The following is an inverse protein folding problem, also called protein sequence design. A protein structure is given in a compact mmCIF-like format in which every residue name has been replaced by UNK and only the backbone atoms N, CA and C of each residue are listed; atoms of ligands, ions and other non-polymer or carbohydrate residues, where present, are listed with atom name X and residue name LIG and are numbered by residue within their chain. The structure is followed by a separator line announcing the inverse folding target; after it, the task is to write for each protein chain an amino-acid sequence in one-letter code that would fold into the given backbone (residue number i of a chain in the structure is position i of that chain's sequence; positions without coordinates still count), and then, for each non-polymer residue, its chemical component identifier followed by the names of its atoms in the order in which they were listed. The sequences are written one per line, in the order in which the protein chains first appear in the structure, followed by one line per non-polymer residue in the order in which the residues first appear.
data_IF_784828617973
#
_entry.id   IF_784828617973
#
_cell.length_a   1.000
_cell.length_b   1.000
_cell.length_c   1.000
_cell.angle_alpha   90.00
_cell.angle_beta   90.00
_cell.angle_gamma   90.00
#
_symmetry.space_group_name_H-M   'P 1'
#
loop_
_entity.id
_entity.type
_entity.pdbx_description
1 polymer ?
#
# COMPACT_ATOMS: atom_id res chain seq x y z
N UNK A 1 50.45 7.67 -13.26
CA UNK A 1 49.71 7.33 -11.88
C UNK A 1 48.22 7.51 -12.31
N UNK A 2 47.83 6.33 -12.94
CA UNK A 2 46.15 6.11 -13.26
C UNK A 2 45.41 5.56 -11.18
N UNK A 3 44.63 6.93 -11.18
CA UNK A 3 43.71 6.77 -9.76
C UNK A 3 42.35 5.66 -10.41
N UNK A 4 42.46 4.45 -9.65
CA UNK A 4 41.17 3.98 -9.88
C UNK A 4 40.36 4.49 -8.64
N UNK A 5 39.30 5.69 -9.68
CA UNK A 5 38.29 5.71 -8.31
C UNK A 5 37.62 4.31 -8.30
N UNK A 6 38.04 3.36 -7.29
CA UNK A 6 37.07 2.55 -6.38
C UNK A 6 35.85 2.91 -5.92
N UNK A 7 34.77 2.95 -6.71
CA UNK A 7 33.47 3.17 -6.07
C UNK A 7 33.03 2.23 -5.23
N UNK A 8 33.18 2.50 -4.38
CA UNK A 8 32.63 1.46 -2.80
C UNK A 8 30.58 1.91 -3.31
N UNK A 9 30.30 0.38 -4.17
CA UNK A 9 28.61 0.29 -4.10
C UNK A 9 28.62 0.34 -2.71
N UNK A 10 28.31 1.52 -2.40
CA UNK A 10 27.60 1.91 -0.97
C UNK A 10 26.03 1.42 -1.37
N UNK A 11 25.84 -0.08 -0.44
CA UNK A 11 24.52 -0.58 -0.78
C UNK A 11 23.53 0.40 -0.70
N UNK A 12 22.83 0.22 -2.42
CA UNK A 12 21.78 1.32 -2.48
C UNK A 12 21.15 0.58 -2.49
N UNK A 13 19.88 1.55 -1.51
CA UNK A 13 18.45 1.35 -0.95
C UNK A 13 17.77 1.06 -2.11
N UNK A 14 16.45 0.23 -1.39
CA UNK A 14 15.83 0.36 -2.61
C UNK A 14 14.27 0.27 -1.87
N UNK A 15 12.72 0.51 -2.65
CA UNK A 15 11.75 0.39 -2.59
C UNK A 15 11.01 0.15 -3.95
N UNK A 16 10.54 -1.07 -3.39
CA UNK A 16 9.68 -1.81 -4.56
C UNK A 16 8.71 -1.47 -4.07
N UNK A 17 7.44 -0.65 -4.84
CA UNK A 17 6.04 -0.69 -4.65
C UNK A 17 5.23 -1.50 -5.75
N UNK A 18 4.35 -2.56 -4.74
CA UNK A 18 3.64 -3.42 -5.82
C UNK A 18 2.61 -2.82 -5.75
N UNK A 19 2.18 -3.00 -7.28
CA UNK A 19 0.74 -2.98 -7.63
C UNK A 19 0.06 -3.96 -8.27
N UNK A 20 -1.20 -4.54 -8.32
CA UNK A 20 -2.03 -5.61 -8.55
C UNK A 20 -3.29 -5.81 -8.11
N UNK A 21 -4.32 -6.57 -8.87
CA UNK A 21 -5.41 -7.11 -8.62
C UNK A 21 -5.37 -7.87 -7.63
N UNK A 22 -6.84 -8.10 -6.62
CA UNK A 22 -6.73 -9.05 -5.52
C UNK A 22 -6.28 -10.28 -6.24
N UNK A 23 -6.02 -11.42 -5.46
CA UNK A 23 -5.34 -12.46 -5.67
C UNK A 23 -4.73 -12.49 -7.38
N UNK A 24 -3.58 -11.90 -7.49
CA UNK A 24 -2.93 -11.49 -8.29
C UNK A 24 -1.67 -12.60 -8.44
N UNK A 25 -1.68 -12.68 -6.62
CA UNK A 25 -0.13 -13.40 -6.31
C UNK A 25 1.26 -12.36 -5.59
N UNK A 26 0.72 -10.85 -5.54
CA UNK A 26 1.73 -10.30 -5.49
C UNK A 26 1.93 -10.22 -4.01
N UNK A 27 1.68 -10.53 -3.19
CA UNK A 27 2.11 -11.16 -1.83
C UNK A 27 2.61 -12.50 -1.70
N UNK A 28 2.09 -13.14 -2.58
CA UNK A 28 3.03 -15.05 -2.55
C UNK A 28 3.62 -15.54 -3.47
N UNK A 29 3.91 -14.56 -4.44
CA UNK A 29 4.51 -14.70 -5.53
C UNK A 29 5.52 -13.58 -5.78
N UNK A 30 5.36 -12.48 -5.98
CA UNK A 30 6.43 -11.16 -6.17
C UNK A 30 7.07 -10.92 -5.05
N UNK A 31 6.01 -10.89 -4.13
CA UNK A 31 6.67 -10.04 -2.70
C UNK A 31 7.72 -11.12 -2.22
N UNK A 32 7.37 -12.69 -2.20
CA UNK A 32 8.37 -13.84 -1.70
C UNK A 32 9.71 -13.48 -2.77
N UNK A 33 10.00 -13.62 -3.74
CA UNK A 33 10.54 -13.46 -4.59
C UNK A 33 11.96 -12.82 -4.32
N UNK A 34 11.36 -11.20 -3.90
CA UNK A 34 12.03 -10.03 -3.79
C UNK A 34 12.30 -10.63 -2.64
N UNK A 35 11.92 -10.89 -1.63
CA UNK A 35 12.76 -11.03 -0.28
C UNK A 35 13.52 -12.14 -0.14
N UNK A 36 12.91 -13.21 -1.40
CA UNK A 36 13.74 -14.39 -1.59
C UNK A 36 15.87 -14.05 -1.88
N UNK A 37 15.68 -13.10 -2.69
CA UNK A 37 17.01 -11.97 -3.32
C UNK A 37 18.02 -12.05 -2.17
N UNK A 38 17.13 -11.47 -1.01
CA UNK A 38 18.26 -10.86 0.09
C UNK A 38 17.38 -11.22 1.30
N UNK A 39 16.90 -12.04 1.46
CA UNK A 39 16.39 -12.42 3.05
C UNK A 39 16.36 -11.45 4.08
N UNK A 40 17.89 -11.33 4.87
CA UNK A 40 18.40 -10.56 5.93
C UNK A 40 18.04 -9.34 5.55
N UNK A 41 17.88 -8.71 4.53
CA UNK A 41 18.57 -7.10 4.25
C UNK A 41 16.89 -6.55 3.92
N UNK A 42 15.87 -7.54 3.21
CA UNK A 42 14.48 -6.91 2.81
C UNK A 42 13.39 -7.05 3.84
N UNK A 43 12.60 -6.18 4.12
CA UNK A 43 11.62 -6.37 4.83
C UNK A 43 10.38 -6.20 4.10
N UNK A 44 9.21 -6.39 4.27
CA UNK A 44 7.83 -5.95 3.86
C UNK A 44 7.13 -5.25 4.87
N UNK A 45 6.67 -4.21 4.16
CA UNK A 45 6.06 -2.96 5.15
C UNK A 45 4.39 -2.90 4.14
N UNK A 46 3.33 -2.77 4.59
CA UNK A 46 2.35 -2.50 4.34
C UNK A 46 0.80 -1.06 4.81
N UNK A 47 0.66 -0.30 3.79
CA UNK A 47 0.24 0.93 4.21
C UNK A 47 -1.04 0.84 5.44
N UNK A 48 -1.08 -0.62 5.06
CA UNK A 48 -3.21 -0.81 5.72
C UNK A 48 -2.49 -1.64 7.42
N UNK A 49 -0.84 -1.71 7.35
CA UNK A 49 -0.31 -2.22 8.80
C UNK A 49 -1.01 -1.24 10.08
N UNK A 50 -0.98 -0.14 9.82
CA UNK A 50 -1.65 0.75 11.19
C UNK A 50 -2.91 0.51 11.42
N UNK A 51 -3.45 0.58 10.18
CA UNK A 51 -4.98 -0.09 10.76
C UNK A 51 -5.13 -0.71 11.27
N UNK A 52 -4.51 -2.55 10.70
CA UNK A 52 -4.89 -3.68 11.30
C UNK A 52 -4.32 -3.75 12.44
N UNK A 53 -3.15 -3.01 13.26
CA UNK A 53 -3.03 -2.75 14.39
C UNK A 53 -3.40 -2.21 15.02
N UNK A 54 -4.60 -1.42 15.10
CA UNK A 54 -5.38 -0.64 15.59
C UNK A 54 -6.80 -1.06 15.70
N UNK A 55 -7.06 -2.13 14.68
CA UNK A 55 -8.40 -3.31 14.29
C UNK A 55 -8.13 -4.55 15.56
N UNK A 56 -6.59 -4.82 15.41
CA UNK A 56 -5.88 -5.91 16.50
C UNK A 56 -6.37 -5.22 17.94
N UNK A 57 -5.97 -4.17 18.03
CA UNK A 57 -5.60 -3.23 19.87
C UNK A 57 -7.54 -3.73 20.27
N UNK A 58 -7.87 -2.98 19.01
CA UNK A 58 -9.84 -2.93 19.77
C UNK A 58 -10.49 -4.57 19.55
N UNK A 59 -10.17 -5.79 19.02
CA UNK A 59 -10.61 -6.51 18.59
C UNK A 59 -10.67 -7.99 19.88
N UNK A 60 -8.88 -7.36 20.22
CA UNK A 60 -8.15 -8.65 20.91
C UNK A 60 -9.05 -8.90 22.09
N UNK A 61 -9.92 -8.20 22.48
CA UNK A 61 -10.58 -8.54 23.65
C UNK A 61 -11.84 -9.54 23.41
N UNK A 62 -11.93 -9.80 22.15
CA UNK A 62 -12.86 -10.97 21.88
C UNK A 62 -11.96 -12.52 21.64
N UNK A 63 -12.73 -13.58 22.07
CA UNK A 63 -11.79 -14.44 22.66
C UNK A 63 -11.29 -15.66 21.61
N UNK A 64 -12.01 -15.27 20.41
CA UNK A 64 -11.12 -15.67 18.91
C UNK A 64 -10.08 -15.04 18.12
N UNK A 65 -9.69 -13.88 19.22
CA UNK A 65 -8.65 -12.92 18.19
C UNK A 65 -7.61 -12.99 19.30
N UNK A 66 -6.63 -13.48 19.14
CA UNK A 66 -5.56 -13.92 19.76
C UNK A 66 -4.01 -13.52 19.43
N UNK A 67 -4.11 -13.22 17.73
CA UNK A 67 -2.71 -12.48 17.21
C UNK A 67 -3.55 -11.59 15.82
N UNK A 68 -2.47 -10.52 15.29
CA UNK A 68 -3.30 -9.97 14.56
C UNK A 68 -3.37 -10.65 12.84
N UNK A 69 -3.11 -11.91 12.86
CA UNK A 69 -3.27 -12.52 11.74
C UNK A 69 -4.79 -13.15 11.68
N UNK A 70 -5.40 -13.19 12.63
CA UNK A 70 -6.57 -13.65 13.01
C UNK A 70 -7.73 -12.64 12.28
N UNK A 71 -7.58 -11.45 12.71
CA UNK A 71 -8.42 -10.28 12.05
C UNK A 71 -8.64 -10.44 10.40
N UNK A 72 -7.70 -11.00 9.70
CA UNK A 72 -7.19 -10.92 8.45
C UNK A 72 -7.78 -12.76 7.91
N UNK A 73 -8.32 -13.50 8.67
CA UNK A 73 -8.71 -15.08 8.87
C UNK A 73 -10.27 -14.68 8.08
N UNK A 74 -10.39 -15.56 6.96
CA UNK A 74 -11.55 -15.67 6.22
C UNK A 74 -12.54 -15.54 7.19
N UNK A 75 -12.56 -16.92 8.04
CA UNK A 75 -13.58 -16.77 8.75
C UNK A 75 -14.39 -16.16 10.18
N UNK A 76 -13.40 -14.65 10.40
CA UNK A 76 -13.44 -13.81 11.17
C UNK A 76 -13.54 -12.52 10.71
N UNK A 77 -12.77 -12.28 9.20
CA UNK A 77 -13.30 -11.03 9.09
C UNK A 77 -14.19 -10.29 8.38
N UNK A 78 -15.00 -11.48 7.91
CA UNK A 78 -16.39 -10.87 7.36
C UNK A 78 -17.51 -11.07 9.34
N UNK A 79 -16.80 -12.12 9.95
CA UNK A 79 -18.21 -12.05 11.34
C UNK A 79 -18.18 -11.04 11.76
N UNK A 80 -19.49 -10.35 12.05
CA UNK A 80 -20.01 -9.60 13.01
C UNK A 80 -19.63 -9.74 14.33
N UNK A 81 -18.55 -8.90 14.96
CA UNK A 81 -18.53 -8.89 16.41
C UNK A 81 -19.56 -7.63 17.35
N UNK A 82 -19.87 -8.09 18.69
CA UNK A 82 -20.43 -7.28 19.44
C UNK A 82 -19.21 -6.75 20.47
N UNK A 83 -20.05 -5.27 20.61
CA UNK A 83 -18.85 -4.48 20.95
C UNK A 83 -19.47 -3.31 22.36
N UNK A 84 -19.26 -2.63 23.33
CA UNK A 84 -19.98 -1.33 24.03
C UNK A 84 -19.48 -0.19 23.02
N UNK A 85 -20.22 0.08 22.96
CA UNK A 85 -20.62 1.73 21.37
C UNK A 85 -19.42 2.29 22.42
N UNK A 86 -20.06 3.08 23.32
CA UNK A 86 -19.35 4.24 24.39
C UNK A 86 -17.53 4.08 24.45
N UNK A 87 -17.07 2.99 24.64
CA UNK A 87 -16.08 2.33 24.92
C UNK A 87 -15.20 2.53 23.56
N UNK A 88 -15.88 1.91 22.23
CA UNK A 88 -15.52 1.48 21.25
C UNK A 88 -15.28 2.76 20.50
N UNK A 89 -16.62 3.23 20.56
CA UNK A 89 -16.19 5.03 20.10
C UNK A 89 -14.78 5.73 20.84
N UNK A 90 -14.63 5.64 21.95
CA UNK A 90 -13.51 6.31 22.68
C UNK A 90 -12.18 5.81 22.33
N UNK A 91 -12.07 4.49 22.31
CA UNK A 91 -11.12 3.95 22.29
C UNK A 91 -10.22 3.98 20.30
N UNK A 92 -11.30 3.91 19.57
CA UNK A 92 -10.89 4.27 18.27
C UNK A 92 -10.83 5.53 18.17
N UNK A 93 -11.56 6.27 18.59
CA UNK A 93 -10.73 8.45 18.66
C UNK A 93 -9.84 8.11 18.84
N UNK A 94 -8.77 7.88 20.12
CA UNK A 94 -7.73 8.15 21.01
C UNK A 94 -6.80 7.39 19.99
N UNK A 95 -7.24 6.17 19.27
CA UNK A 95 -6.26 5.68 18.16
C UNK A 95 -5.87 6.42 16.77
N UNK A 96 -7.29 6.97 16.54
CA UNK A 96 -7.10 7.95 15.15
C UNK A 96 -6.23 9.31 15.43
N UNK A 97 -6.90 9.89 16.87
CA UNK A 97 -5.43 10.98 16.93
C UNK A 97 -3.99 10.69 16.84
N UNK A 98 -4.07 9.48 17.08
CA UNK A 98 -2.41 8.84 17.93
C UNK A 98 -2.02 8.97 16.17
N UNK A 99 -2.47 8.41 15.62
CA UNK A 99 -1.79 8.05 14.04
C UNK A 99 -2.10 9.61 13.17
N UNK A 100 -3.18 9.91 13.57
CA UNK A 100 -2.56 11.49 12.78
C UNK A 100 -1.66 12.48 13.55
N UNK A 101 -1.55 12.50 14.40
CA UNK A 101 -0.43 13.52 15.38
C UNK A 101 0.74 12.64 14.84
N UNK A 102 1.25 11.15 14.59
CA UNK A 102 2.13 10.72 13.89
C UNK A 102 2.40 10.96 12.49
N UNK A 103 1.10 10.65 11.65
CA UNK A 103 1.00 10.88 10.13
C UNK A 103 1.65 12.22 9.74
N UNK A 104 0.91 12.94 10.30
CA UNK A 104 0.84 14.63 10.42
C UNK A 104 2.53 15.13 11.16
N UNK A 105 3.21 14.22 11.71
CA UNK A 105 4.95 14.92 12.11
C UNK A 105 4.52 15.34 13.63
N UNK A 106 3.45 15.42 13.96
CA UNK A 106 3.39 16.63 14.87
C UNK A 106 4.55 16.54 16.54
N UNK A 107 5.44 17.46 16.31
CA UNK A 107 6.68 17.42 17.40
C UNK A 107 5.68 17.01 18.60
N UNK A 108 6.58 16.54 19.30
CA UNK A 108 6.63 16.23 20.71
C UNK A 108 5.72 17.06 22.34
N UNK A 109 6.76 18.43 21.74
CA UNK A 109 5.79 19.62 22.32
C UNK A 109 4.53 19.81 22.32
N UNK A 110 4.04 19.47 21.43
CA UNK A 110 2.66 20.32 20.72
C UNK A 110 1.81 18.81 20.76
N UNK A 111 2.29 17.79 20.75
CA UNK A 111 1.08 16.40 21.07
C UNK A 111 0.06 16.59 21.89
N UNK A 112 -0.01 17.15 23.33
CA UNK A 112 -0.97 17.56 24.19
C UNK A 112 -1.94 18.49 23.52
N UNK A 113 -1.00 19.28 23.09
CA UNK A 113 -2.54 20.43 22.29
C UNK A 113 -3.11 20.05 21.13
N UNK A 114 -2.33 19.20 20.28
CA UNK A 114 -3.15 18.34 19.17
C UNK A 114 -4.02 17.43 19.76
N UNK A 115 -3.75 16.75 20.65
CA UNK A 115 -4.67 15.70 21.00
C UNK A 115 -6.11 16.23 22.13
N UNK A 116 -5.61 17.35 22.74
CA UNK A 116 -6.70 18.32 23.08
C UNK A 116 -7.94 18.95 22.00
N UNK A 117 -7.14 19.62 20.81
CA UNK A 117 -8.17 20.43 19.20
C UNK A 117 -8.94 19.25 18.89
N UNK A 118 -8.01 17.90 18.73
CA UNK A 118 -8.73 16.62 17.92
C UNK A 118 -9.59 16.14 18.47
N UNK A 119 -9.32 15.84 19.76
CA UNK A 119 -10.49 15.16 20.58
C UNK A 119 -12.05 15.28 20.16
N UNK A 120 -12.53 16.33 20.05
CA UNK A 120 -14.04 16.35 20.01
C UNK A 120 -14.15 16.54 18.54
N UNK A 121 -13.63 17.09 17.75
CA UNK A 121 -14.13 16.59 16.31
C UNK A 121 -13.46 15.07 15.83
N UNK A 122 -12.53 14.43 15.99
CA UNK A 122 -12.58 12.79 15.87
C UNK A 122 -13.22 12.15 16.47
N UNK A 123 -14.15 12.06 17.54
CA UNK A 123 -14.91 11.42 18.52
C UNK A 123 -16.63 11.42 18.08
N UNK A 124 -16.28 12.74 17.34
CA UNK A 124 -17.76 12.78 16.64
C UNK A 124 -17.54 12.38 15.54
N UNK A 125 -16.51 12.41 14.44
CA UNK A 125 -16.59 11.67 13.33
C UNK A 125 -16.79 10.23 13.70
N UNK A 126 -16.32 9.35 14.21
CA UNK A 126 -16.13 8.29 14.76
C UNK A 126 -17.69 8.25 15.31
N UNK A 127 -18.16 8.57 15.66
CA UNK A 127 -19.53 8.63 16.34
C UNK A 127 -20.92 8.57 15.01
N UNK A 128 -20.28 8.96 14.16
CA UNK A 128 -21.07 9.58 12.69
C UNK A 128 -20.99 8.21 11.60
N UNK A 129 -19.61 8.21 11.87
CA UNK A 129 -19.31 7.08 10.93
C UNK A 129 -20.08 5.39 11.62
N UNK A 130 -19.64 4.88 13.10
CA UNK A 130 -20.38 4.04 13.04
C UNK A 130 -22.03 4.35 13.68
N UNK A 131 -22.54 4.99 13.94
CA UNK A 131 -23.90 5.22 13.77
C UNK A 131 -24.74 4.46 13.25
N UNK A 132 -24.71 4.05 11.94
CA UNK A 132 -25.02 2.76 10.76
C UNK A 132 -25.16 1.51 11.94
N UNK A 133 -23.90 1.13 12.81
CA UNK A 133 -23.68 -0.17 12.79
C UNK A 133 -24.23 -0.35 14.87
N UNK A 134 -25.01 0.63 14.93
CA UNK A 134 -25.43 0.36 16.21
C UNK A 134 -26.63 -0.37 16.35
N UNK A 135 -26.91 -1.41 17.28
CA UNK A 135 -27.90 -2.63 17.71
C UNK A 135 -29.37 -1.52 17.55
N UNK A 136 -29.95 -2.07 16.52
CA UNK A 136 -31.42 -1.88 16.49
C UNK A 136 -32.32 -1.73 17.94
N UNK A 137 -31.80 -3.02 18.66
CA UNK A 137 -32.21 -3.66 20.03
C UNK A 137 -31.49 -2.81 21.31
N UNK A 138 -30.13 -2.43 20.95
CA UNK A 138 -29.79 -2.27 22.27
C UNK A 138 -28.61 -1.04 21.82
N UNK A 139 -29.17 0.34 21.59
CA UNK A 139 -28.09 0.82 21.32
C UNK A 139 -26.88 1.25 22.16
N UNK A 140 -26.69 0.94 22.53
CA UNK A 140 -25.43 1.09 23.72
C UNK A 140 -24.73 -0.11 23.33
N UNK A 141 -24.88 -1.20 22.35
CA UNK A 141 -23.90 -2.03 20.85
C UNK A 141 -23.28 -1.53 19.76
N UNK A 142 -22.38 -2.08 19.61
CA UNK A 142 -21.83 -1.65 18.06
C UNK A 142 -22.03 -3.09 17.32
N UNK A 143 -22.33 -3.74 16.30
CA UNK A 143 -22.47 -4.37 15.42
C UNK A 143 -21.72 -4.56 14.64
N UNK A 144 -20.06 -4.56 13.93
CA UNK A 144 -19.43 -4.34 13.21
C UNK A 144 -18.15 -5.46 12.99
N UNK A 145 -17.63 -5.79 11.87
CA UNK A 145 -16.94 -6.94 11.12
C UNK A 145 -15.24 -6.30 11.38
N UNK A 146 -14.05 -6.97 11.39
CA UNK A 146 -12.89 -6.40 11.03
C UNK A 146 -12.72 -5.92 10.34
N UNK A 147 -12.93 -6.38 8.57
CA UNK A 147 -13.37 -5.67 7.62
C UNK A 147 -14.10 -4.60 7.36
N UNK A 148 -14.95 -4.33 7.88
CA UNK A 148 -15.92 -2.96 8.03
C UNK A 148 -15.03 -2.34 8.87
N UNK A 149 -14.66 -2.11 10.01
CA UNK A 149 -13.88 -1.86 10.76
C UNK A 149 -12.27 -1.26 10.14
N UNK A 150 -11.89 -1.80 9.45
CA UNK A 150 -10.62 -1.29 8.39
C UNK A 150 -10.63 -0.72 7.72
N UNK A 151 -11.88 -0.66 7.00
CA UNK A 151 -12.07 0.42 5.69
C UNK A 151 -12.76 1.62 6.42
N UNK A 152 -14.22 1.98 6.51
CA UNK A 152 -14.13 3.03 7.56
C UNK A 152 -13.40 3.35 8.33
N UNK A 153 -12.61 2.68 9.25
CA UNK A 153 -11.39 3.69 10.15
C UNK A 153 -10.34 4.18 9.39
N UNK A 154 -10.13 3.19 8.03
CA UNK A 154 -9.01 4.04 7.45
C UNK A 154 -9.35 5.20 6.32
N UNK A 155 -10.23 5.00 5.69
CA UNK A 155 -11.26 5.94 4.81
C UNK A 155 -12.12 7.16 5.33
N UNK A 156 -13.22 6.54 6.10
CA UNK A 156 -14.15 7.76 7.01
C UNK A 156 -13.13 8.09 7.53
N UNK A 157 -12.41 7.95 8.87
CA UNK A 157 -11.83 8.11 9.79
C UNK A 157 -10.56 8.90 9.92
N UNK A 158 -9.81 8.66 9.54
CA UNK A 158 -8.30 8.69 9.35
C UNK A 158 -7.81 9.72 8.33
N UNK A 159 -7.83 9.17 6.91
CA UNK A 159 -8.17 10.00 5.76
C UNK A 159 -8.96 11.59 5.30
N UNK A 160 -10.06 11.62 5.99
CA UNK A 160 -11.05 12.53 6.51
C UNK A 160 -10.15 13.37 7.29
N UNK A 161 -9.38 13.68 7.81
CA UNK A 161 -9.11 14.49 8.92
C UNK A 161 -7.17 14.97 7.89
N UNK A 162 -7.08 13.54 7.38
CA UNK A 162 -5.62 13.85 6.78
C UNK A 162 -5.31 12.68 5.83
N UNK A 163 -5.31 12.81 4.40
CA UNK A 163 -5.51 11.86 3.81
C UNK A 163 -3.82 11.48 3.19
N UNK A 164 -2.86 11.97 3.22
CA UNK A 164 -1.38 11.12 3.31
C UNK A 164 -1.69 10.41 4.80
N UNK A 165 -2.38 10.21 5.76
CA UNK A 165 -1.84 9.96 6.92
C UNK A 165 -0.67 8.56 7.10
N UNK A 166 -1.77 7.23 6.48
CA UNK A 166 -0.65 6.07 6.29
C UNK A 166 0.43 6.45 5.41
N UNK A 167 0.66 6.87 4.27
CA UNK A 167 1.64 7.21 3.26
C UNK A 167 2.74 7.99 4.27
N UNK A 168 2.33 8.81 5.09
CA UNK A 168 3.17 9.31 5.68
C UNK A 168 4.27 8.46 7.25
N UNK A 169 2.91 7.86 7.51
CA UNK A 169 3.63 6.32 8.36
C UNK A 169 4.43 5.49 7.73
N UNK A 170 4.27 5.28 6.74
CA UNK A 170 4.88 4.42 5.93
C UNK A 170 6.27 4.55 5.72
N UNK A 171 6.40 6.02 4.89
CA UNK A 171 7.57 6.61 4.45
C UNK A 171 8.65 7.08 5.94
N UNK A 172 8.21 7.82 7.20
CA UNK A 172 8.55 7.40 8.53
C UNK A 172 9.13 6.41 8.85
N UNK A 173 8.43 5.01 8.97
CA UNK A 173 9.22 3.92 8.95
C UNK A 173 10.03 3.69 7.93
N UNK A 174 9.90 3.68 6.73
CA UNK A 174 10.91 3.04 5.85
C UNK A 174 12.66 3.66 6.04
N UNK A 175 12.25 5.72 6.47
CA UNK A 175 13.19 6.32 6.70
C UNK A 175 14.16 5.49 8.06
N UNK A 176 13.18 5.61 9.04
CA UNK A 176 14.34 4.72 10.27
C UNK A 176 14.57 3.33 10.22
N UNK A 177 14.30 2.59 9.47
CA UNK A 177 14.96 1.76 8.41
C UNK A 177 16.28 1.76 8.00
N UNK A 178 16.02 2.71 7.23
CA UNK A 178 17.54 2.82 6.50
C UNK A 178 18.34 3.90 6.95
N UNK A 179 17.73 4.64 8.22
CA UNK A 179 18.99 5.30 8.80
C UNK A 179 19.50 4.37 9.60
N UNK A 180 19.79 3.06 10.09
CA UNK A 180 20.05 1.75 10.60
C UNK A 180 21.62 2.21 9.35
N UNK A 181 22.92 1.60 10.22
CA UNK A 181 24.04 1.59 9.71
C UNK A 181 24.60 0.57 9.90
N UNK A 182 23.77 -0.71 10.74
CA UNK A 182 24.33 -1.72 11.08
C UNK A 182 24.77 -3.07 9.96
N UNK A 183 25.45 -3.63 9.94
CA UNK A 183 26.15 -4.65 8.86
C UNK A 183 24.81 -5.28 8.06
N UNK A 184 23.92 -5.65 8.99
CA UNK A 184 22.14 -6.12 8.81
C UNK A 184 21.37 -5.13 8.65
N UNK A 185 22.21 -4.07 7.87
CA UNK A 185 20.71 -2.67 7.61
C UNK A 185 19.82 -2.92 6.59
N UNK A 186 18.64 -3.04 6.97
CA UNK A 186 17.60 -2.98 5.53
C UNK A 186 17.81 -2.16 4.65
N UNK A 187 18.12 -2.74 3.33
CA UNK A 187 18.38 -2.02 2.14
C UNK A 187 17.41 -2.15 1.08
N UNK A 188 16.35 -3.06 1.55
CA UNK A 188 15.17 -3.38 0.71
C UNK A 188 13.95 -3.21 0.84
N UNK A 189 13.05 -2.32 0.59
CA UNK A 189 11.73 -2.41 1.15
C UNK A 189 10.93 -2.86 0.58
N UNK A 190 9.33 -3.41 0.34
CA UNK A 190 8.54 -4.37 -0.36
C UNK A 190 7.46 -3.50 -0.07
N UNK A 191 6.74 -2.72 -0.65
CA UNK A 191 5.28 -1.97 0.02
C UNK A 191 4.76 -2.82 -0.77
N UNK A 192 3.85 -4.01 -0.88
CA UNK A 192 3.29 -4.72 -0.77
C UNK A 192 1.43 -4.38 -1.26
N UNK A 193 1.07 -3.69 -1.13
CA UNK A 193 -0.14 -3.10 -0.99
C UNK A 193 -0.85 -1.64 -1.36
N UNK A 194 0.16 -0.79 -1.98
CA UNK A 194 -0.33 0.24 -3.02
C UNK A 194 -0.92 0.24 -3.88
N UNK A 195 -2.14 0.87 -3.97
CA UNK A 195 -3.85 0.65 -4.34
C UNK A 195 -3.75 2.16 -5.52
N UNK A 196 -3.10 3.40 -4.63
CA UNK A 196 -3.99 4.45 -5.43
C UNK A 196 -2.47 5.38 -5.97
N UNK A 197 -2.51 5.99 -6.84
CA UNK A 197 -1.88 7.16 -8.00
C UNK A 197 -0.74 7.94 -6.66
N UNK A 198 -1.72 8.99 -5.71
CA UNK A 198 -1.21 9.48 -4.82
C UNK A 198 -0.44 8.89 -3.91
N UNK A 199 -0.41 7.57 -3.60
CA UNK A 199 0.54 6.85 -2.82
C UNK A 199 2.00 6.73 -3.49
N UNK A 200 2.13 6.57 -4.98
CA UNK A 200 3.40 6.65 -5.49
C UNK A 200 3.84 8.08 -5.18
N UNK A 201 3.06 8.66 -5.86
CA UNK A 201 3.55 10.43 -5.72
C UNK A 201 4.31 10.73 -4.56
N UNK A 202 3.35 10.53 -3.69
CA UNK A 202 3.76 11.02 -2.09
C UNK A 202 5.17 10.72 -1.57
N UNK A 203 5.29 9.01 -1.89
CA UNK A 203 6.08 8.17 -1.55
C UNK A 203 7.59 8.75 -2.42
N UNK A 204 7.12 8.89 -3.96
CA UNK A 204 8.49 9.80 -4.70
C UNK A 204 8.52 10.76 -3.99
N UNK A 205 7.80 11.92 -3.52
CA UNK A 205 8.02 13.03 -3.04
C UNK A 205 8.92 13.33 -1.96
N UNK A 206 8.26 12.52 -0.95
CA UNK A 206 9.27 12.09 0.44
C UNK A 206 10.51 12.05 0.07
N UNK A 207 10.84 10.98 -0.70
CA UNK A 207 12.14 10.48 -1.01
C UNK A 207 13.19 11.18 -2.32
N UNK A 208 12.52 12.31 -2.64
CA UNK A 208 13.17 12.60 -3.89
C UNK A 208 14.28 13.36 -3.66
N UNK A 209 14.59 13.87 -2.53
CA UNK A 209 16.18 14.47 -2.77
C UNK A 209 17.10 13.30 -2.17
N UNK A 210 16.59 12.11 -2.15
CA UNK A 210 17.59 10.66 -1.77
C UNK A 210 17.62 9.76 -3.22
N UNK A 211 16.68 10.28 -3.97
CA UNK A 211 16.51 9.50 -5.02
C UNK A 211 17.71 9.77 -6.32
N UNK A 212 17.29 11.47 -6.11
CA UNK A 212 17.83 12.55 -6.93
C UNK A 212 19.58 12.72 -6.65
N UNK A 213 20.11 11.75 -5.55
CA UNK A 213 21.39 11.64 -5.48
C UNK A 213 21.66 10.15 -5.31
N UNK A 214 21.09 9.65 -6.14
CA UNK A 214 21.18 8.10 -6.41
C UNK A 214 21.31 7.16 -4.63
N UNK A 215 20.75 7.49 -3.63
CA UNK A 215 20.95 7.24 -2.60
C UNK A 215 19.67 5.60 -2.16
N UNK A 216 18.65 6.42 -2.95
CA UNK A 216 17.69 5.23 -2.79
C UNK A 216 17.27 5.39 -4.09
N UNK A 217 16.86 3.89 -4.38
CA UNK A 217 15.90 3.56 -5.65
C UNK A 217 14.65 3.43 -5.76
N UNK A 218 13.65 3.82 -6.09
CA UNK A 218 12.34 3.63 -6.15
C UNK A 218 11.50 2.80 -7.11
N UNK A 219 11.21 1.84 -7.34
CA UNK A 219 10.85 0.83 -8.07
C UNK A 219 9.27 0.18 -7.87
N UNK A 220 8.22 0.74 -9.09
CA UNK A 220 6.90 0.37 -9.52
C UNK A 220 6.71 -0.67 -9.91
N UNK A 221 6.10 -1.32 -9.51
CA UNK A 221 5.72 -2.94 -9.99
C UNK A 221 4.52 -3.24 -10.14
N UNK A 222 3.96 -3.63 -11.08
CA UNK A 222 3.01 -3.96 -12.02
C UNK A 222 2.59 -5.40 -12.20
N UNK A 223 2.39 -6.19 -11.31
CA UNK A 223 1.80 -7.76 -11.15
C UNK A 223 0.42 -8.02 -12.45
N UNK A 224 0.69 -8.80 -13.81
CA UNK A 224 -0.62 -8.66 -14.17
C UNK A 224 -0.92 -10.82 -14.71
N UNK A 225 -1.74 -10.97 -13.83
CA UNK A 225 -2.03 -12.35 -14.45
C UNK A 225 -2.57 -12.50 -15.08
N UNK A 226 -1.71 -13.65 -16.29
CA UNK A 226 -1.94 -13.63 -17.66
C UNK A 226 -3.06 -15.00 -17.76
N UNK A 227 -4.04 -14.14 -18.44
CA UNK A 227 -5.49 -16.00 -18.23
C UNK A 227 -5.63 -15.58 -19.91
N UNK A 228 -6.27 -16.29 -20.68
CA UNK A 228 -6.77 -16.74 -21.89
C UNK A 228 -7.88 -17.69 -22.20
N UNK A 229 -9.18 -16.71 -22.74
CA UNK A 229 -9.89 -17.41 -22.95
C UNK A 229 -9.76 -18.60 -24.17
N UNK A 230 -10.97 -19.29 -24.10
CA UNK A 230 -11.28 -20.33 -25.27
C UNK A 230 -10.68 -19.87 -26.82
N UNK A 231 -11.08 -18.84 -26.86
CA UNK A 231 -10.39 -18.20 -28.62
C UNK A 231 -8.83 -17.30 -28.47
N UNK A 232 -8.31 -18.30 -27.46
CA UNK A 232 -6.95 -17.66 -27.06
C UNK A 232 -6.61 -16.33 -27.16
N UNK A 233 -7.47 -15.49 -26.87
CA UNK A 233 -7.60 -13.98 -26.35
C UNK A 233 -7.40 -14.08 -24.34
N UNK A 234 -6.35 -12.64 -24.44
CA UNK A 234 -6.38 -12.60 -23.16
C UNK A 234 -7.49 -11.93 -22.06
N UNK A 235 -7.82 -12.45 -21.59
CA UNK A 235 -9.06 -12.01 -20.35
C UNK A 235 -8.32 -11.35 -19.15
N UNK A 236 -9.46 -10.71 -18.43
CA UNK A 236 -8.98 -9.77 -17.31
C UNK A 236 -9.46 -11.23 -15.89
N UNK A 237 -8.64 -11.30 -14.91
CA UNK A 237 -8.71 -12.39 -14.07
C UNK A 237 -9.63 -12.13 -13.04
N UNK A 238 -10.49 -10.95 -12.95
CA UNK A 238 -11.35 -11.02 -11.95
C UNK A 238 -12.34 -9.82 -12.38
N UNK A 239 -13.17 -10.44 -13.31
CA UNK A 239 -14.05 -9.46 -13.97
C UNK A 239 -15.22 -8.92 -13.66
N UNK A 240 -15.83 -9.68 -12.16
CA UNK A 240 -16.81 -9.67 -11.90
C UNK A 240 -17.13 -9.04 -10.43
N UNK A 241 -16.10 -8.79 -9.67
CA UNK A 241 -16.46 -8.77 -8.38
C UNK A 241 -15.69 -7.50 -7.29
N UNK A 242 -14.86 -7.02 -7.92
CA UNK A 242 -14.16 -5.49 -7.35
C UNK A 242 -14.59 -4.31 -7.76
N UNK A 243 -15.83 -3.27 -7.35
CA UNK A 243 -15.94 -2.21 -7.98
C UNK A 243 -15.29 -1.28 -7.08
N UNK A 244 -14.38 -1.68 -6.02
CA UNK A 244 -14.05 -0.73 -5.30
C UNK A 244 -13.30 0.25 -5.77
N UNK A 245 -13.13 1.55 -4.92
CA UNK A 245 -12.11 2.80 -5.47
C UNK A 245 -10.48 2.55 -5.35
N UNK A 246 -10.35 1.05 -4.51
CA UNK A 246 -8.47 1.39 -4.17
C UNK A 246 -8.58 -0.06 -5.11
N UNK A 247 -9.14 -0.48 -6.13
CA UNK A 247 -8.89 -1.26 -7.20
C UNK A 247 -8.77 -0.47 -8.22
N UNK A 248 -9.17 0.76 -8.78
CA UNK A 248 -9.06 1.31 -9.71
C UNK A 248 -7.83 1.27 -10.56
N UNK A 249 -6.90 1.72 -10.33
CA UNK A 249 -5.65 1.76 -10.60
C UNK A 249 -5.12 0.23 -11.09
N UNK A 250 -5.33 -0.69 -9.99
CA UNK A 250 -5.04 -2.14 -10.89
C UNK A 250 -6.02 -1.96 -12.11
N UNK A 251 -7.17 -1.97 -12.21
CA UNK A 251 -8.10 -2.10 -13.37
C UNK A 251 -7.75 -1.31 -14.43
N UNK A 252 -7.36 0.27 -14.41
CA UNK A 252 -6.92 0.22 -15.45
C UNK A 252 -5.57 0.28 -16.08
N UNK A 253 -4.80 -0.31 -14.89
CA UNK A 253 -3.14 -1.17 -15.40
C UNK A 253 -3.21 -2.05 -16.23
N UNK A 254 -4.48 -3.08 -15.63
CA UNK A 254 -4.61 -4.08 -16.29
C UNK A 254 -5.67 -4.23 -17.94
N UNK A 255 -6.12 -3.27 -17.87
CA UNK A 255 -7.15 -3.10 -19.27
C UNK A 255 -5.86 -2.25 -20.22
N UNK A 256 -5.03 -1.95 -19.56
CA UNK A 256 -4.56 -1.16 -20.64
C UNK A 256 -3.20 -2.59 -21.51
N UNK A 257 -2.74 -3.02 -20.53
CA UNK A 257 -2.36 -4.39 -20.62
C UNK A 257 -2.91 -5.21 -21.87
N UNK A 258 -3.63 -5.61 -21.25
CA UNK A 258 -5.29 -6.28 -21.85
C UNK A 258 -5.30 -6.01 -23.53
N UNK A 259 -5.79 -4.86 -23.61
CA UNK A 259 -6.05 -4.04 -24.85
C UNK A 259 -4.58 -4.18 -25.78
N UNK A 260 -3.46 -3.64 -25.33
CA UNK A 260 -2.08 -4.42 -25.67
C UNK A 260 -2.00 -5.81 -26.45
N UNK A 261 -2.01 -6.75 -25.65
CA UNK A 261 -1.88 -8.05 -25.43
C UNK A 261 -2.87 -8.99 -26.55
N UNK A 262 -3.98 -7.96 -26.64
CA UNK A 262 -5.06 -8.37 -27.92
C UNK A 262 -5.33 -7.71 -28.92
N UNK A 263 -4.71 -6.50 -29.07
CA UNK A 263 -4.16 -5.51 -30.36
C UNK A 263 -2.89 -6.19 -30.94
N UNK A 264 -3.53 -6.62 -32.71
CA UNK A 264 -2.38 -7.37 -33.15
C UNK A 264 -0.96 -6.86 -33.95
N UNK A 265 -0.55 -7.46 -34.55
CA UNK A 265 0.91 -8.95 -33.93
C UNK A 265 2.06 -8.39 -33.38
N UNK A 266 3.16 -9.71 -33.23
CA UNK A 266 4.28 -9.64 -32.73
C UNK A 266 4.92 -8.55 -32.60
N UNK A 267 5.36 -7.65 -33.45
CA UNK A 267 6.01 -6.23 -32.90
C UNK A 267 4.99 -4.95 -32.46
N UNK A 268 3.60 -5.55 -32.32
CA UNK A 268 2.90 -4.16 -31.34
C UNK A 268 3.18 -4.36 -29.95
N UNK A 269 3.38 -5.60 -29.37
CA UNK A 269 3.54 -6.16 -28.32
C UNK A 269 4.62 -5.18 -27.33
N UNK A 270 5.89 -5.59 -27.87
CA UNK A 270 6.72 -4.82 -27.06
C UNK A 270 6.32 -2.88 -26.77
N UNK A 271 5.81 -2.52 -28.30
CA UNK A 271 5.64 -1.41 -28.35
C UNK A 271 4.13 -0.92 -27.48
N UNK A 272 3.58 -1.80 -27.65
CA UNK A 272 2.25 -1.61 -26.77
C UNK A 272 2.23 -1.51 -25.05
N UNK A 273 3.21 -2.42 -24.73
CA UNK A 273 3.93 -2.18 -23.33
C UNK A 273 4.67 -1.10 -23.04
N UNK A 274 5.27 -0.28 -23.93
CA UNK A 274 6.07 0.83 -23.88
C UNK A 274 4.90 2.17 -23.98
N UNK A 275 3.79 1.80 -24.70
CA UNK A 275 2.82 2.73 -24.92
C UNK A 275 1.92 2.99 -23.82
N UNK A 276 1.54 1.95 -23.64
CA UNK A 276 0.75 1.69 -22.20
C UNK A 276 1.60 2.15 -20.87
N UNK A 277 2.68 2.09 -20.83
CA UNK A 277 3.03 2.57 -19.51
C UNK A 277 3.45 4.21 -19.76
N UNK A 278 3.04 4.71 -21.28
CA UNK A 278 3.19 6.12 -20.88
C UNK A 278 1.30 6.64 -21.29
N UNK A 279 0.45 5.98 -21.45
CA UNK A 279 -1.18 6.99 -21.70
C UNK A 279 -1.50 6.97 -19.82
N UNK A 280 -1.42 5.83 -18.88
CA UNK A 280 -1.99 5.81 -17.83
C UNK A 280 -1.46 6.93 -16.91
N UNK A 281 -0.13 7.51 -17.46
CA UNK A 281 0.81 7.95 -16.04
C UNK A 281 1.32 9.60 -16.83
N UNK A 282 0.58 10.10 -17.82
CA UNK A 282 0.82 11.43 -18.54
C UNK A 282 0.10 12.31 -18.31
N UNK A 283 -1.21 11.99 -18.17
CA UNK A 283 -2.20 13.11 -17.38
C UNK A 283 -2.01 13.61 -15.85
N UNK A 284 -1.71 12.59 -15.11
CA UNK A 284 -1.86 13.15 -13.27
C UNK A 284 -0.71 12.67 -12.62
N UNK A 285 0.69 12.18 -13.45
CA UNK A 285 2.05 11.87 -12.59
C UNK A 285 3.13 12.92 -12.01
N UNK A 286 3.69 13.28 -11.32
CA UNK A 286 4.40 13.99 -10.90
C UNK A 286 5.98 13.38 -11.26
N UNK A 287 6.66 13.83 -12.65
CA UNK A 287 7.64 13.39 -13.30
C UNK A 287 8.90 12.83 -11.91
N UNK A 288 8.75 11.55 -12.44
CA UNK A 288 9.98 10.98 -11.84
C UNK A 288 10.51 10.17 -12.72
N UNK A 289 12.09 10.47 -12.43
CA UNK A 289 12.94 9.84 -13.38
C UNK A 289 13.14 8.08 -12.16
N UNK A 290 12.97 7.57 -13.00
CA UNK A 290 13.24 6.58 -12.54
C UNK A 290 14.43 5.40 -13.61
N UNK A 291 15.11 6.01 -13.51
CA UNK A 291 16.58 5.10 -14.79
C UNK A 291 16.46 4.05 -14.64
N UNK A 292 16.24 2.83 -14.90
CA UNK A 292 16.25 1.83 -15.18
C UNK A 292 15.33 0.50 -14.86
N UNK A 293 14.54 -0.38 -15.37
CA UNK A 293 14.09 -1.53 -15.12
C UNK A 293 14.77 -2.90 -14.15
N UNK A 294 14.31 -3.02 -13.26
CA UNK A 294 14.63 -4.15 -12.50
C UNK A 294 13.92 -5.25 -13.26
N UNK A 295 15.07 -5.58 -14.21
CA UNK A 295 14.27 -7.38 -14.61
C UNK A 295 14.13 -7.70 -12.93
N UNK A 296 12.78 -7.76 -12.88
CA UNK A 296 12.27 -9.17 -12.23
C UNK A 296 12.12 -10.25 -13.11
N UNK A 297 12.82 -11.48 -12.68
CA UNK A 297 12.73 -12.95 -13.53
C UNK A 297 11.72 -12.97 -14.08
N UNK A 298 11.64 -13.68 -15.32
CA UNK A 298 9.94 -14.07 -15.76
C UNK A 298 9.84 -15.24 -15.13
N UNK A 299 8.72 -14.98 -13.85
CA UNK A 299 7.93 -15.82 -13.94
C UNK A 299 7.56 -16.98 -14.63
N UNK A 300 8.13 -18.38 -14.29
CA UNK A 300 7.64 -19.05 -14.81
C UNK A 300 6.14 -19.94 -14.33
N UNK A 301 5.39 -19.98 -15.64
CA UNK A 301 4.12 -20.14 -15.28
C UNK A 301 3.07 -18.86 -15.15
N UNK A 302 2.55 -18.09 -16.18
CA UNK A 302 0.35 -17.36 -15.64
C UNK A 302 0.90 -16.20 -15.32
N UNK A 303 2.27 -15.52 -15.09
CA UNK A 303 2.17 -14.62 -14.70
C UNK A 303 3.17 -13.28 -15.07
N UNK A 304 3.08 -12.09 -15.58
CA UNK A 304 4.30 -11.02 -16.31
C UNK A 304 4.26 -9.84 -15.34
N UNK A 305 5.55 -9.45 -14.91
CA UNK A 305 5.45 -8.36 -14.18
C UNK A 305 6.11 -7.50 -15.60
N UNK A 306 5.01 -6.47 -15.42
CA UNK A 306 5.42 -5.11 -16.37
C UNK A 306 6.13 -3.80 -15.54
N UNK A 307 7.09 -3.82 -15.66
CA UNK A 307 7.54 -2.63 -15.12
C UNK A 307 7.15 -1.22 -15.45
N UNK A 308 6.84 -0.30 -14.37
CA UNK A 308 6.03 0.64 -14.66
C UNK A 308 7.33 1.88 -14.94
N UNK A 309 7.90 2.18 -16.24
CA UNK A 309 8.86 3.49 -16.27
C UNK A 309 8.18 4.66 -15.85
N UNK A 310 8.70 5.47 -15.13
CA UNK A 310 8.29 6.81 -14.79
C UNK A 310 9.21 7.89 -15.72
N UNK A 311 9.19 8.95 -16.73
CA UNK A 311 9.75 9.86 -16.97
C UNK A 311 9.41 11.04 -16.82
N UNK A 312 10.40 12.02 -16.26
CA UNK A 312 10.88 13.01 -15.76
C UNK A 312 10.56 13.50 -17.15
N UNK A 313 9.46 14.96 -17.17
CA UNK A 313 9.50 16.02 -18.16
C UNK A 313 10.38 16.64 -17.34
N UNK A 314 11.44 17.49 -18.41
CA UNK A 314 12.52 18.13 -18.03
C UNK A 314 11.51 19.13 -18.46
#
# INVERSE_FOLDING_TARGET
MSFSHAYSHANQRTINLIIGRKFSGKDTVLTQQILDHNPKQSVVLKLATPIKETCFALFSEQPNIKEIADIDAIKIKEKPLTFDYHSFVEKTANKAITLLACGMMIPTTELFKFSDEMKTPVENRVKDVFATFRNENNKDELIISSRQFQQYFGTEICRHFFDDVFINLLCIKIETLFANQASDAITNVVVSDTRFENEINKIYSFFKEQTLNNNIKINVLFLFRELKDESDKYISFNSKRDEHVSEKLSQDLEQVVLDCLNAKPRYAKEACYRQAKWQIFQDNLLQCDLSQPVLVAALEHDFKIVPVEWKTKI
#
